data_IF_633912513075
#
_entry.id   IF_633912513075
#
_cell.length_a   1.000
_cell.length_b   1.000
_cell.length_c   1.000
_cell.angle_alpha   90.00
_cell.angle_beta   90.00
_cell.angle_gamma   90.00
#
_symmetry.space_group_name_H-M   'P 1'
#
loop_
_entity.id
_entity.type
_entity.pdbx_description
1 polymer ?
#
# COMPACT_ATOMS: atom_id res chain seq x y z
N UNK A 1 12.95 -17.13 29.52
CA UNK A 1 12.04 -16.02 29.16
C UNK A 1 12.46 -14.63 29.02
N UNK A 2 13.89 -14.06 29.32
CA UNK A 2 13.87 -12.78 29.12
C UNK A 2 13.22 -11.81 27.49
N UNK A 3 13.86 -13.42 26.88
CA UNK A 3 13.81 -12.93 25.28
C UNK A 3 12.29 -12.51 24.80
N UNK A 4 11.92 -13.72 25.36
CA UNK A 4 10.28 -13.76 25.28
C UNK A 4 9.27 -12.80 25.81
N UNK A 5 9.85 -11.85 27.00
CA UNK A 5 9.63 -10.62 26.96
C UNK A 5 9.65 -9.39 26.55
N UNK A 6 10.94 -9.65 26.26
CA UNK A 6 11.22 -8.42 24.78
C UNK A 6 10.42 -8.65 24.21
N UNK A 7 10.28 -9.72 22.92
CA UNK A 7 9.46 -9.76 21.52
C UNK A 7 8.33 -8.74 21.87
N UNK A 8 7.40 -9.70 23.20
CA UNK A 8 6.44 -8.87 23.55
C UNK A 8 5.77 -7.57 23.67
N UNK A 9 6.75 -6.89 23.94
CA UNK A 9 6.76 -5.45 24.43
C UNK A 9 7.12 -5.00 22.85
N UNK A 10 8.09 -5.33 21.81
CA UNK A 10 8.20 -4.87 20.40
C UNK A 10 7.33 -5.26 19.77
N UNK A 11 6.03 -6.33 19.91
CA UNK A 11 4.86 -6.77 19.38
C UNK A 11 3.71 -5.39 19.76
N UNK A 12 3.69 -5.63 20.43
CA UNK A 12 2.98 -4.09 21.23
C UNK A 12 3.11 -2.72 20.84
N UNK A 13 4.48 -2.36 20.96
CA UNK A 13 4.64 -0.95 20.36
C UNK A 13 4.85 -1.03 18.74
N UNK A 14 4.96 -2.27 17.72
CA UNK A 14 4.13 -1.91 16.85
C UNK A 14 2.81 -1.75 16.29
N UNK A 15 2.17 -2.85 17.34
CA UNK A 15 1.20 -2.76 17.00
C UNK A 15 0.56 -1.08 16.99
N UNK A 16 0.96 -0.49 18.11
CA UNK A 16 0.57 0.32 18.48
C UNK A 16 0.84 1.36 17.34
N UNK A 17 2.00 1.40 16.60
CA UNK A 17 2.56 2.48 15.45
C UNK A 17 1.62 1.62 14.29
N UNK A 18 1.05 0.67 14.40
CA UNK A 18 0.17 0.64 12.69
C UNK A 18 -1.03 0.70 13.02
N UNK A 19 -1.78 0.47 14.05
CA UNK A 19 -3.32 0.57 14.04
C UNK A 19 -3.84 2.07 13.46
N UNK A 20 -2.79 2.75 13.81
CA UNK A 20 -3.38 4.50 13.14
C UNK A 20 -3.15 4.27 11.22
N UNK A 21 -2.25 3.70 11.44
CA UNK A 21 -1.99 3.23 9.77
C UNK A 21 -2.79 2.72 9.33
N UNK A 22 -3.69 1.55 9.81
CA UNK A 22 -4.89 0.66 9.39
C UNK A 22 -5.90 1.26 9.10
N UNK A 23 -6.56 2.34 10.29
CA UNK A 23 -7.26 2.69 10.68
C UNK A 23 -7.59 4.22 9.40
N UNK A 24 -6.68 4.86 9.30
CA UNK A 24 -6.44 5.91 8.43
C UNK A 24 -6.56 5.25 7.11
N UNK A 25 -6.19 4.02 6.74
CA UNK A 25 -6.59 3.31 5.38
C UNK A 25 -7.56 3.13 4.80
N UNK A 26 -8.70 2.18 6.11
CA UNK A 26 -10.04 2.33 6.06
C UNK A 26 -10.93 3.15 5.56
N UNK A 27 -10.88 4.39 6.50
CA UNK A 27 -11.50 5.51 6.57
C UNK A 27 -11.37 6.22 4.44
N UNK A 28 -10.00 6.37 4.53
CA UNK A 28 -9.84 6.56 3.40
C UNK A 28 -10.45 5.73 2.27
N UNK A 29 -10.34 4.32 2.47
CA UNK A 29 -11.10 3.93 1.24
C UNK A 29 -12.24 3.90 1.59
N UNK A 30 -12.76 4.63 2.12
CA UNK A 30 -14.56 4.11 2.37
C UNK A 30 -14.56 6.31 1.68
N UNK A 31 -13.70 7.08 1.87
CA UNK A 31 -13.86 8.22 1.12
C UNK A 31 -13.76 8.11 -0.62
N UNK A 32 -12.71 7.50 -1.05
CA UNK A 32 -12.50 7.50 -2.13
C UNK A 32 -13.96 6.71 -3.35
N UNK A 33 -14.19 5.54 -2.16
CA UNK A 33 -15.61 5.16 -2.68
C UNK A 33 -16.80 6.05 -2.87
N UNK A 34 -16.69 6.65 -1.79
CA UNK A 34 -17.75 8.08 -2.04
C UNK A 34 -17.68 8.98 -2.74
N UNK A 35 -16.29 9.59 -2.97
CA UNK A 35 -15.97 10.36 -3.98
C UNK A 35 -15.83 9.91 -5.44
N UNK A 36 -15.86 8.59 -5.81
CA UNK A 36 -16.07 7.84 -6.89
C UNK A 36 -17.53 7.82 -7.36
N UNK A 37 -18.36 8.21 -6.98
CA UNK A 37 -19.64 7.47 -6.52
C UNK A 37 -20.41 9.59 -6.44
N UNK A 38 -19.62 10.34 -6.63
CA UNK A 38 -19.92 11.82 -6.61
C UNK A 38 -19.95 12.28 -7.96
N UNK A 39 -20.27 13.00 -8.34
CA UNK A 39 -20.51 14.18 -9.45
C UNK A 39 -19.26 14.83 -9.19
N UNK A 40 -18.60 15.49 -10.29
CA UNK A 40 -17.13 15.87 -10.08
C UNK A 40 -17.22 17.54 -9.71
N UNK A 41 -18.46 17.64 -10.06
CA UNK A 41 -18.72 19.01 -10.24
C UNK A 41 -19.94 19.68 -8.51
N UNK A 42 -20.26 18.65 -8.31
CA UNK A 42 -21.28 18.60 -6.68
C UNK A 42 -20.39 19.83 -5.77
N UNK A 43 -20.73 20.54 -4.86
CA UNK A 43 -20.40 20.67 -3.68
C UNK A 43 -19.75 19.53 -2.61
N UNK A 44 -20.83 18.58 -2.61
CA UNK A 44 -20.19 17.39 -1.78
C UNK A 44 -18.81 16.61 -2.16
N UNK A 45 -18.96 16.49 -3.41
CA UNK A 45 -17.33 15.91 -3.88
C UNK A 45 -16.46 16.55 -3.63
N UNK A 46 -16.45 18.28 -3.84
CA UNK A 46 -15.19 19.38 -2.84
C UNK A 46 -15.11 18.91 -1.46
N UNK A 47 -16.65 18.63 -0.71
CA UNK A 47 -16.30 18.39 0.70
C UNK A 47 -15.42 17.01 1.08
N UNK A 48 -15.54 16.05 0.13
CA UNK A 48 -15.05 14.89 0.27
C UNK A 48 -13.48 14.71 -0.29
N UNK A 49 -13.00 15.79 -1.40
CA UNK A 49 -11.81 15.97 -1.63
C UNK A 49 -10.69 16.55 -0.11
N UNK A 50 -11.42 17.96 0.57
CA UNK A 50 -11.02 18.52 1.31
C UNK A 50 -10.70 17.53 2.91
N UNK A 51 -11.99 16.52 2.81
CA UNK A 51 -11.52 15.76 3.36
C UNK A 51 -10.68 14.60 3.44
N UNK A 52 -10.42 14.53 2.57
CA UNK A 52 -9.36 13.69 1.88
C UNK A 52 -7.84 14.04 1.96
N UNK A 53 -7.99 15.26 1.74
CA UNK A 53 -6.72 16.05 1.73
C UNK A 53 -5.94 15.99 3.47
N UNK A 54 -7.31 16.54 4.41
CA UNK A 54 -7.24 16.42 5.26
C UNK A 54 -6.47 15.72 6.07
N UNK A 55 -6.90 14.22 5.68
CA UNK A 55 -6.39 12.87 6.12
C UNK A 55 -4.98 12.55 5.67
N UNK A 56 -4.76 12.98 3.96
CA UNK A 56 -3.50 13.36 3.79
C UNK A 56 -2.10 13.60 4.51
N UNK A 57 -3.04 14.76 4.83
CA UNK A 57 -1.99 15.73 6.00
C UNK A 57 -2.00 14.69 7.28
N UNK A 58 -2.83 14.76 7.67
CA UNK A 58 -3.07 13.74 8.69
C UNK A 58 -1.76 12.77 8.82
N UNK A 59 -1.72 11.89 8.26
CA UNK A 59 -0.97 10.75 8.05
C UNK A 59 0.51 11.18 7.70
N UNK A 60 0.68 12.25 6.69
CA UNK A 60 2.24 12.81 6.85
C UNK A 60 2.39 13.27 8.13
N UNK A 61 1.56 13.87 9.00
CA UNK A 61 2.54 14.30 10.31
C UNK A 61 2.59 12.98 10.93
N UNK A 62 1.59 12.24 11.31
CA UNK A 62 2.29 10.88 11.69
C UNK A 62 2.84 10.11 11.70
N UNK A 63 3.34 9.83 10.16
CA UNK A 63 4.58 9.14 9.71
C UNK A 63 5.81 10.37 10.17
N UNK A 64 5.97 11.72 10.45
CA UNK A 64 6.78 12.07 10.69
C UNK A 64 7.53 12.46 12.03
N UNK A 65 6.23 11.98 12.59
CA UNK A 65 6.29 11.92 14.37
C UNK A 65 7.06 10.36 14.65
N UNK A 66 6.75 9.54 13.92
CA UNK A 66 6.82 7.85 14.20
C UNK A 66 8.38 7.64 13.55
N UNK A 67 9.13 8.58 12.49
CA UNK A 67 10.14 8.46 11.98
C UNK A 67 11.38 8.95 12.60
N UNK A 68 11.27 10.00 13.52
CA UNK A 68 11.57 11.32 14.59
C UNK A 68 12.29 10.14 15.84
N UNK A 69 11.18 9.28 15.88
CA UNK A 69 11.50 8.37 17.35
C UNK A 69 12.38 6.91 16.82
N UNK A 70 12.51 6.39 15.67
CA UNK A 70 12.56 5.10 15.16
C UNK A 70 14.45 5.13 14.99
N UNK A 71 15.10 4.45 15.30
CA UNK A 71 16.60 4.22 14.15
C UNK A 71 16.21 3.40 13.34
N UNK A 72 16.71 4.14 12.22
CA UNK A 72 16.32 3.49 10.69
C UNK A 72 16.54 2.04 10.70
N UNK A 73 14.82 2.03 10.64
CA UNK A 73 14.37 0.45 10.04
C UNK A 73 15.26 0.64 8.93
N UNK A 74 15.85 -0.86 8.21
CA UNK A 74 16.35 -1.46 7.35
C UNK A 74 15.39 -1.41 6.19
N UNK A 75 16.11 -1.11 4.83
CA UNK A 75 15.36 -0.84 4.33
C UNK A 75 14.53 -2.35 3.60
N UNK A 76 13.52 -2.81 3.78
CA UNK A 76 12.98 -4.03 3.29
C UNK A 76 12.82 -3.52 1.87
N UNK A 77 13.75 -3.98 0.82
CA UNK A 77 13.33 -3.61 -0.26
C UNK A 77 12.39 -4.32 -0.74
N UNK A 78 11.25 -3.60 -0.82
CA UNK A 78 9.92 -4.57 -1.94
C UNK A 78 10.29 -4.40 -2.80
N UNK A 79 11.06 -5.77 -3.26
CA UNK A 79 10.88 -6.17 -4.70
C UNK A 79 9.90 -6.22 -5.57
N UNK A 80 10.08 -4.86 -6.05
CA UNK A 80 9.26 -4.74 -7.24
C UNK A 80 9.92 -5.63 -8.34
N UNK A 81 9.52 -7.07 -8.61
CA UNK A 81 9.52 -7.90 -9.96
C UNK A 81 8.84 -7.37 -10.76
N UNK A 82 9.30 -6.45 -11.41
CA UNK A 82 9.01 -5.79 -12.86
C UNK A 82 9.81 -5.83 -13.87
N UNK A 83 10.56 -6.46 -13.95
CA UNK A 83 11.59 -6.75 -15.20
C UNK A 83 10.31 -6.84 -16.35
N UNK A 84 10.36 -5.55 -17.09
CA UNK A 84 9.54 -5.60 -18.38
C UNK A 84 10.70 -6.36 -19.30
N UNK A 85 9.54 -7.68 -19.94
CA UNK A 85 10.07 -8.97 -21.08
C UNK A 85 10.57 -9.80 -20.93
N UNK A 86 10.35 -10.77 -20.03
CA UNK A 86 10.24 -11.90 -19.97
C UNK A 86 9.02 -12.88 -20.82
N UNK A 87 9.21 -13.09 -22.04
CA UNK A 87 7.93 -13.83 -22.33
C UNK A 87 7.62 -15.11 -21.43
N UNK A 88 6.52 -15.39 -21.14
CA UNK A 88 5.68 -16.24 -20.88
C UNK A 88 5.60 -17.58 -22.14
N UNK A 89 6.91 -18.16 -21.73
CA UNK A 89 6.65 -19.66 -22.18
C UNK A 89 5.72 -20.55 -22.37
N UNK A 90 4.46 -20.30 -22.97
CA UNK A 90 3.36 -21.46 -23.36
C UNK A 90 2.55 -21.28 -24.72
N UNK A 91 3.27 -22.02 -25.33
CA UNK A 91 2.12 -22.30 -26.37
C UNK A 91 2.89 -23.82 -27.11
N UNK A 92 2.37 -24.90 -26.22
CA UNK A 92 2.69 -26.11 -27.50
C UNK A 92 1.53 -25.93 -28.58
N UNK A 93 1.68 -26.17 -29.69
CA UNK A 93 0.78 -27.06 -30.56
C UNK A 93 1.79 -26.63 -32.20
N UNK A 94 2.08 -27.97 -32.35
CA UNK A 94 1.72 -28.82 -33.69
C UNK A 94 2.08 -28.43 -35.31
N UNK A 95 2.67 -29.04 -35.35
CA UNK A 95 2.71 -29.14 -36.87
C UNK A 95 3.14 -28.36 -37.81
N UNK A 96 4.70 -28.52 -38.53
CA UNK A 96 4.50 -28.09 -40.02
C UNK A 96 5.77 -29.22 -40.32
N UNK A 97 4.90 -30.45 -41.36
CA UNK A 97 4.26 -30.21 -42.13
C UNK A 97 5.41 -29.83 -43.52
N UNK A 98 6.15 -30.39 -43.93
CA UNK A 98 6.89 -30.78 -45.50
C UNK A 98 6.44 -29.75 -46.31
N UNK A 99 7.63 -29.07 -47.01
CA UNK A 99 7.85 -29.21 -48.64
C UNK A 99 9.17 -28.62 -48.78
N UNK A 100 10.23 -29.16 -49.53
CA UNK A 100 10.77 -29.56 -50.67
C UNK A 100 11.14 -27.70 -51.64
N UNK A 101 12.23 -27.42 -51.69
CA UNK A 101 12.53 -27.25 -53.45
C UNK A 101 14.11 -27.50 -52.96
#
# INVERSE_FOLDING_TARGET
>A
MRAIKTARKELAELTKLLTPMRDWKEAMDLLYARFADLPQSSPEAQEVWREIEAGKAALRKHILATQTRAPRIMHIEFARSTKPGTPMKSERLRGQAKTKT
#
